data_IF_571082165946
#
_entry.id   IF_571082165946
#
_cell.length_a   1.000
_cell.length_b   1.000
_cell.length_c   1.000
_cell.angle_alpha   90.00
_cell.angle_beta   90.00
_cell.angle_gamma   90.00
#
_symmetry.space_group_name_H-M   'P 1'
#
loop_
_entity.id
_entity.type
_entity.pdbx_description
1 polymer ?
#
# COMPACT_ATOMS: atom_id res chain seq x y z
N UNK A 1 7.32 -11.82 9.72
CA UNK A 1 6.99 -10.14 9.68
C UNK A 1 6.04 -9.90 8.98
N UNK A 2 5.24 -8.88 9.58
CA UNK A 2 3.71 -7.74 9.53
C UNK A 2 4.43 -6.58 8.56
N UNK A 3 3.30 -6.10 7.41
CA UNK A 3 3.87 -4.86 7.30
C UNK A 3 2.24 -4.22 7.87
N UNK A 4 2.53 -2.58 7.81
CA UNK A 4 0.63 -1.91 8.05
C UNK A 4 0.55 -1.92 6.77
N UNK A 5 -0.50 -1.79 6.05
CA UNK A 5 -1.57 -0.92 5.27
C UNK A 5 -2.42 -0.22 5.40
N UNK A 6 -2.59 0.63 4.42
CA UNK A 6 -3.92 1.23 4.44
C UNK A 6 -4.63 0.93 3.28
N UNK A 7 -5.89 0.61 3.32
CA UNK A 7 -6.78 0.31 2.43
C UNK A 7 -7.90 1.08 1.92
N UNK A 8 -8.50 0.71 0.90
CA UNK A 8 -9.25 1.67 0.44
C UNK A 8 -10.72 1.73 0.50
N UNK A 9 -11.71 2.28 0.06
CA UNK A 9 -13.44 1.82 0.05
C UNK A 9 -13.56 1.01 -0.53
N UNK A 10 -14.23 0.22 -0.93
CA UNK A 10 -15.06 -0.62 -2.00
C UNK A 10 -14.75 -0.70 -3.43
N UNK A 11 -15.27 0.61 -4.00
CA UNK A 11 -15.02 1.48 -4.89
C UNK A 11 -14.05 1.56 -5.52
N UNK A 12 -13.33 1.94 -4.71
CA UNK A 12 -11.55 2.74 -4.95
C UNK A 12 -10.76 0.99 -4.84
N UNK A 13 -11.29 0.50 -3.88
CA UNK A 13 -10.29 -0.99 -4.10
C UNK A 13 -10.81 -1.66 -5.51
N UNK A 14 -12.52 -1.87 -6.08
CA UNK A 14 -12.49 -2.61 -7.06
C UNK A 14 -11.79 -2.06 -8.68
N UNK A 15 -11.59 -0.43 -8.49
CA UNK A 15 -11.15 -0.08 -9.56
C UNK A 15 -9.70 -0.09 -9.46
N UNK A 16 -9.18 -0.45 -8.75
CA UNK A 16 -6.99 -0.31 -9.03
C UNK A 16 -7.34 -2.03 -8.74
N UNK A 17 -8.04 -2.59 -8.11
CA UNK A 17 -8.13 -4.14 -8.08
C UNK A 17 -7.88 -4.69 -9.50
N UNK A 18 -9.12 -3.91 -10.32
CA UNK A 18 -9.03 -4.44 -12.22
C UNK A 18 -8.08 -4.24 -12.59
N UNK A 19 -7.07 -2.86 -12.42
CA UNK A 19 -6.28 -2.20 -12.93
C UNK A 19 -4.60 -3.52 -12.80
N UNK A 20 -4.73 -3.94 -11.49
CA UNK A 20 -3.48 -4.76 -10.85
C UNK A 20 -3.92 -5.70 -12.07
N UNK A 21 -5.28 -6.60 -11.76
CA UNK A 21 -5.25 -7.59 -12.05
C UNK A 21 -5.11 -8.12 -14.12
N UNK A 22 -5.45 -6.74 -14.50
CA UNK A 22 -5.12 -6.51 -15.70
C UNK A 22 -3.41 -7.08 -16.36
N UNK A 23 -2.98 -6.14 -15.44
CA UNK A 23 -1.62 -5.91 -15.59
C UNK A 23 -0.87 -7.03 -15.03
N UNK A 24 -1.29 -8.19 -14.60
CA UNK A 24 -0.92 -8.76 -13.68
C UNK A 24 -1.22 -10.34 -14.78
N UNK A 25 -2.47 -10.53 -15.59
CA UNK A 25 -2.54 -11.19 -16.44
C UNK A 25 -2.02 -10.51 -17.86
N UNK A 26 -1.56 -9.87 -18.27
CA UNK A 26 -0.78 -9.35 -19.56
C UNK A 26 0.31 -9.34 -19.07
N UNK A 27 1.53 -9.72 -17.94
CA UNK A 27 2.52 -9.36 -18.04
C UNK A 27 3.33 -10.54 -17.50
N UNK A 28 2.27 -11.85 -16.36
CA UNK A 28 2.43 -12.95 -16.09
C UNK A 28 2.87 -12.76 -14.55
N UNK A 29 2.30 -12.03 -14.24
CA UNK A 29 3.26 -11.07 -12.71
C UNK A 29 1.62 -12.17 -11.33
N UNK A 30 2.21 -11.74 -10.36
CA UNK A 30 1.07 -11.89 -9.31
C UNK A 30 -0.05 -10.91 -9.04
N UNK A 31 -0.70 -11.55 -8.54
CA UNK A 31 -2.09 -10.65 -8.33
C UNK A 31 -1.43 -10.36 -6.60
N UNK A 32 -2.34 -9.11 -6.42
CA UNK A 32 -2.05 -8.97 -5.42
C UNK A 32 -3.23 -7.74 -5.01
N UNK A 33 -3.67 -7.45 -3.26
CA UNK A 33 -4.45 -6.32 -3.15
C UNK A 33 -4.38 -5.07 -2.95
N UNK A 34 -4.52 -3.81 -3.30
CA UNK A 34 -4.17 -2.85 -3.33
C UNK A 34 -4.18 -1.95 -2.23
N UNK A 35 -2.94 -1.26 -1.92
CA UNK A 35 -2.91 -1.05 -0.91
C UNK A 35 -1.96 0.13 -0.66
N UNK A 36 -1.50 1.02 0.64
CA UNK A 36 -0.23 1.66 0.51
C UNK A 36 0.36 1.18 2.20
N UNK A 37 1.80 0.79 1.71
CA UNK A 37 2.72 0.05 2.75
C UNK A 37 2.51 1.57 3.70
N UNK A 38 2.32 1.52 5.16
CA UNK A 38 2.31 3.00 5.97
C UNK A 38 3.51 2.60 6.69
N UNK A 39 3.51 1.53 7.22
CA UNK A 39 4.89 0.85 7.42
C UNK A 39 5.19 -0.62 7.46
N UNK A 40 6.40 -0.75 7.33
CA UNK A 40 7.20 -2.76 7.34
C UNK A 40 8.47 -2.27 7.72
N UNK A 41 8.97 -3.40 7.16
CA UNK A 41 8.73 -4.79 7.82
C UNK A 41 8.37 -4.89 9.17
N UNK A 42 8.03 -5.17 10.03
CA UNK A 42 7.88 -5.06 11.34
C UNK A 42 7.99 -6.41 11.99
N UNK A 43 9.35 -7.19 12.88
CA UNK A 43 9.14 -8.03 13.44
C UNK A 43 8.92 -7.67 14.89
N UNK A 44 7.74 -8.52 14.83
CA UNK A 44 6.92 -7.95 16.18
C UNK A 44 5.57 -9.00 16.95
N UNK A 45 5.03 -8.90 17.94
CA UNK A 45 4.28 -9.46 18.26
C UNK A 45 2.70 -9.63 18.29
N UNK A 46 1.62 -10.01 17.10
CA UNK A 46 0.23 -9.48 17.14
C UNK A 46 -0.13 -9.31 17.83
N UNK A 47 -0.29 -9.45 19.34
CA UNK A 47 -0.96 -8.78 20.40
C UNK A 47 -0.42 -6.99 20.39
N UNK A 48 0.74 -6.82 20.01
CA UNK A 48 1.05 -5.52 20.20
C UNK A 48 0.85 -4.65 18.95
N UNK A 49 0.80 -5.58 17.78
CA UNK A 49 0.53 -4.70 16.24
C UNK A 49 -0.92 -4.74 16.20
N UNK A 50 -1.79 -5.42 16.72
CA UNK A 50 -3.23 -5.11 16.87
C UNK A 50 -3.52 -3.89 17.91
N UNK A 51 -3.14 -3.75 19.12
CA UNK A 51 -3.16 -2.95 20.43
C UNK A 51 -2.86 -1.37 19.39
N UNK A 52 -1.56 -1.05 18.41
CA UNK A 52 -1.38 0.23 18.11
C UNK A 52 -2.13 0.36 17.01
N UNK A 53 -2.92 -0.75 16.16
CA UNK A 53 -3.65 -0.63 14.86
C UNK A 53 -5.27 -0.22 15.44
N UNK A 54 -5.31 -0.51 16.51
CA UNK A 54 -6.72 -0.13 17.09
C UNK A 54 -7.02 1.00 17.46
N UNK A 55 -5.71 1.45 18.05
CA UNK A 55 -5.40 3.10 18.63
C UNK A 55 -5.27 4.02 17.50
N UNK A 56 -4.61 3.54 16.67
CA UNK A 56 -4.39 4.71 15.17
C UNK A 56 -6.18 4.84 14.45
N UNK A 57 -6.48 3.45 14.83
CA UNK A 57 -8.02 3.72 14.01
C UNK A 57 -9.40 4.20 14.89
N UNK A 58 -9.25 4.21 16.05
CA UNK A 58 -10.25 5.11 16.78
C UNK A 58 -10.15 6.38 16.63
N UNK A 59 -8.59 6.84 16.65
CA UNK A 59 -8.24 8.49 16.44
C UNK A 59 -8.36 8.77 15.18
N UNK A 60 -8.51 8.35 14.21
CA UNK A 60 -8.46 8.46 13.03
C UNK A 60 -9.89 8.27 11.96
N UNK A 61 -10.51 9.66 11.21
CA UNK A 61 -11.52 9.01 10.15
C UNK A 61 -11.12 8.94 8.99
N UNK A 62 -11.58 7.96 8.00
CA UNK A 62 -11.53 7.85 6.49
C UNK A 62 -10.94 9.06 5.45
N UNK A 63 -10.49 9.08 5.16
CA UNK A 63 -9.59 10.01 4.32
C UNK A 63 -9.50 9.81 2.79
N UNK A 64 -9.41 11.39 2.02
CA UNK A 64 -8.95 11.03 0.65
C UNK A 64 -7.71 10.95 0.67
N UNK A 65 -7.24 10.25 -0.32
CA UNK A 65 -5.03 10.37 -1.23
C UNK A 65 -5.28 10.93 -2.43
N UNK A 66 -4.58 11.90 -2.84
CA UNK A 66 -4.38 11.81 -3.93
C UNK A 66 -3.60 12.06 -4.56
N UNK A 67 -3.53 11.27 -6.28
CA UNK A 67 -2.82 11.02 -6.97
C UNK A 67 -1.25 12.20 -7.32
N UNK A 68 -0.05 12.05 -7.08
CA UNK A 68 0.71 12.84 -7.87
C UNK A 68 1.02 12.66 -9.49
N UNK A 69 1.78 11.14 -9.47
CA UNK A 69 2.26 11.24 -10.64
C UNK A 69 2.46 9.86 -10.89
N UNK A 70 2.30 8.68 -12.31
CA UNK A 70 2.42 7.60 -12.17
C UNK A 70 3.87 7.38 -12.60
N UNK A 71 4.40 6.70 -12.00
CA UNK A 71 6.16 6.43 -12.01
C UNK A 71 6.76 4.91 -12.18
N UNK A 72 7.89 4.77 -12.79
CA UNK A 72 8.74 3.39 -12.45
C UNK A 72 9.69 3.79 -11.93
N UNK A 73 10.39 2.02 -11.26
CA UNK A 73 11.43 2.04 -11.07
C UNK A 73 12.49 0.85 -11.09
N UNK A 74 13.72 0.98 -11.03
CA UNK A 74 14.39 -0.78 -11.16
C UNK A 74 13.54 -1.48 -9.75
N UNK A 75 13.10 -1.59 -8.85
CA UNK A 75 12.64 -2.25 -7.48
C UNK A 75 11.25 -2.52 -8.25
N UNK A 76 11.65 -4.31 -7.68
CA UNK A 76 10.67 -5.45 -7.70
C UNK A 76 9.05 -4.51 -7.16
N UNK A 77 9.16 -3.64 -5.99
CA UNK A 77 7.91 -3.50 -5.15
C UNK A 77 7.20 -2.27 -5.76
N UNK A 78 7.81 -1.46 -6.45
CA UNK A 78 7.64 -0.23 -7.35
C UNK A 78 8.13 -0.12 -8.74
N UNK A 79 7.95 -1.49 -9.35
CA UNK A 79 8.17 -1.33 -10.59
C UNK A 79 7.28 -0.86 -11.61
N UNK A 80 5.73 -0.24 -11.33
CA UNK A 80 5.05 0.70 -11.51
C UNK A 80 3.91 1.18 -10.84
N UNK A 81 3.97 2.67 -10.32
CA UNK A 81 3.21 3.04 -9.31
C UNK A 81 2.91 3.98 -9.42
N UNK A 82 1.58 4.65 -8.49
CA UNK A 82 0.63 5.63 -8.37
C UNK A 82 1.30 6.39 -7.16
N UNK A 83 2.67 7.67 -7.35
CA UNK A 83 2.67 8.40 -6.35
C UNK A 83 1.73 9.11 -5.96
N UNK A 84 1.88 9.25 -4.28
CA UNK A 84 0.65 10.13 -3.61
C UNK A 84 1.25 10.87 -3.03
N UNK A 85 0.56 12.32 -3.17
CA UNK A 85 1.01 13.79 -2.34
C UNK A 85 0.93 13.33 -0.74
N UNK A 86 1.61 13.43 0.05
CA UNK A 86 1.74 13.69 1.36
C UNK A 86 0.60 14.25 1.67
N UNK A 87 -0.64 14.32 3.12
CA UNK A 87 -1.58 14.59 3.09
C UNK A 87 -1.26 14.69 5.24
N UNK A 88 -1.97 16.00 5.45
CA UNK A 88 -1.50 15.44 7.13
C UNK A 88 -1.94 14.34 7.96
N UNK A 89 -3.22 13.59 7.22
CA UNK A 89 -3.86 12.36 8.38
C UNK A 89 -2.47 11.05 7.57
N UNK A 90 -1.99 11.07 6.56
CA UNK A 90 -0.73 10.20 6.12
C UNK A 90 0.17 10.43 7.23
N UNK A 91 0.56 11.44 7.20
CA UNK A 91 1.89 12.25 7.79
C UNK A 91 1.91 11.75 9.62
N UNK A 92 0.36 12.07 10.08
CA UNK A 92 -0.06 11.68 11.38
C UNK A 92 -0.24 10.34 11.99
N UNK A 93 -0.65 9.33 11.04
CA UNK A 93 -0.33 8.19 11.18
C UNK A 93 0.89 7.47 10.94
N UNK A 94 1.67 8.08 10.11
CA UNK A 94 2.96 7.48 9.78
C UNK A 94 3.95 7.80 11.39
N UNK A 95 3.74 9.13 11.53
CA UNK A 95 4.59 9.32 12.89
C UNK A 95 4.46 8.62 14.12
N UNK A 96 2.97 8.05 14.42
CA UNK A 96 2.20 7.47 15.30
C UNK A 96 3.09 5.86 15.12
N UNK A 97 3.00 5.11 14.33
CA UNK A 97 3.78 3.95 13.53
C UNK A 97 5.09 4.34 14.10
N UNK A 98 5.80 5.03 13.75
CA UNK A 98 7.14 5.62 13.84
C UNK A 98 7.94 5.06 15.17
N UNK A 99 7.00 5.96 16.24
CA UNK A 99 6.83 6.43 17.68
C UNK A 99 7.52 5.01 18.02
N UNK A 100 6.08 4.05 18.01
CA UNK A 100 6.30 2.46 18.27
C UNK A 100 6.90 1.72 18.25
N UNK A 101 7.80 1.73 16.45
CA UNK A 101 8.46 0.59 15.83
C UNK A 101 9.92 1.01 15.05
N UNK A 102 10.18 2.84 15.48
CA UNK A 102 11.82 3.03 14.90
C UNK A 102 12.92 2.26 15.52
N UNK A 103 12.18 1.86 16.60
CA UNK A 103 14.00 1.24 17.50
C UNK A 103 14.03 -0.59 17.19
N UNK A 104 13.17 -0.96 16.55
CA UNK A 104 12.71 -2.24 16.33
C UNK A 104 13.42 -1.92 14.60
N UNK A 105 12.83 -1.75 13.65
CA UNK A 105 12.92 -1.26 12.16
C UNK A 105 12.65 -0.13 11.84
N UNK A 106 13.49 0.96 10.83
CA UNK A 106 13.45 2.02 10.33
C UNK A 106 13.00 1.92 9.28
N UNK A 107 11.57 2.79 8.92
CA UNK A 107 11.31 2.65 7.77
C UNK A 107 10.75 4.11 6.94
N UNK A 108 11.52 4.83 5.89
CA UNK A 108 11.27 5.59 5.39
C UNK A 108 9.72 5.40 4.48
N UNK A 109 9.07 6.56 5.08
CA UNK A 109 7.46 6.15 4.49
C UNK A 109 7.44 7.58 2.97
N UNK A 110 7.40 6.81 1.83
CA UNK A 110 7.32 7.60 0.61
C UNK A 110 5.66 6.96 0.07
N UNK A 111 4.29 7.58 -0.04
CA UNK A 111 2.79 7.06 -0.04
C UNK A 111 2.88 6.82 -2.04
N UNK A 112 2.28 5.49 -1.60
CA UNK A 112 2.19 5.26 -3.06
C UNK A 112 1.76 3.59 -3.67
N UNK A 113 0.89 3.63 -4.32
CA UNK A 113 0.34 2.14 -4.63
C UNK A 113 0.72 1.55 -5.62
N UNK A 114 1.09 0.61 -6.07
CA UNK A 114 2.14 -0.33 -6.83
C UNK A 114 0.95 -0.89 -7.68
N UNK A 115 1.01 -0.99 -8.85
CA UNK A 115 0.30 -1.59 -9.77
C UNK A 115 0.75 -2.83 -10.14
N UNK A 116 2.02 -3.19 -10.06
CA UNK A 116 2.74 -4.44 -10.75
C UNK A 116 4.00 -4.89 -10.26
N UNK A 117 4.26 -6.20 -9.48
CA UNK A 117 5.59 -6.46 -9.12
C UNK A 117 6.05 -7.47 -9.98
N UNK A 118 6.40 -6.96 -11.06
CA UNK A 118 7.60 -8.22 -11.60
C UNK A 118 8.62 -6.82 -12.80
N UNK A 119 9.82 -7.69 -12.38
CA UNK A 119 11.09 -6.82 -13.13
C UNK A 119 10.66 -6.78 -14.54
N UNK A 120 10.42 -5.72 -15.24
CA UNK A 120 10.29 -5.10 -17.11
C UNK A 120 11.40 -4.98 -17.12
N UNK A 121 11.56 -4.68 -18.62
CA UNK A 121 12.31 -3.69 -19.58
C UNK A 121 11.59 -1.95 -19.34
N UNK A 122 12.64 -1.13 -19.47
CA UNK A 122 11.96 0.31 -19.09
C UNK A 122 10.88 0.87 -20.51
N UNK A 123 11.16 0.20 -21.63
CA UNK A 123 10.16 0.10 -22.61
C UNK A 123 8.44 -0.26 -22.35
N UNK A 124 8.42 -1.53 -21.78
CA UNK A 124 7.46 -1.76 -20.93
C UNK A 124 6.69 -0.80 -20.36
N UNK A 125 7.49 -0.71 -19.43
CA UNK A 125 6.83 0.31 -17.77
C UNK A 125 6.51 1.51 -18.78
N UNK A 126 7.06 2.32 -19.47
CA UNK A 126 6.84 3.49 -20.42
C UNK A 126 5.49 2.92 -20.90
N UNK A 127 5.41 2.13 -21.83
CA UNK A 127 4.14 1.53 -22.56
C UNK A 127 2.94 1.76 -21.44
N UNK A 128 3.21 0.86 -20.20
CA UNK A 128 2.23 1.02 -18.79
C UNK A 128 1.83 2.21 -18.39
N UNK A 129 2.29 2.98 -18.18
CA UNK A 129 2.94 3.99 -17.69
C UNK A 129 1.51 5.00 -18.99
N UNK A 130 1.77 5.19 -20.31
CA UNK A 130 1.16 5.70 -21.35
C UNK A 130 0.17 5.46 -21.78
N UNK A 131 -0.19 3.71 -21.42
CA UNK A 131 -2.04 3.61 -21.38
C UNK A 131 -2.82 3.37 -20.40
N UNK A 132 -1.83 3.79 -18.94
CA UNK A 132 -2.82 4.09 -18.02
C UNK A 132 -3.68 5.31 -17.72
N UNK A 133 -5.19 5.41 -17.69
CA UNK A 133 -5.92 6.42 -17.42
C UNK A 133 -6.70 6.06 -15.59
N UNK A 134 -5.81 6.41 -14.98
CA UNK A 134 -5.79 6.56 -13.27
C UNK A 134 -6.32 7.77 -13.17
N UNK A 135 -7.63 7.76 -12.06
CA UNK A 135 -8.55 9.33 -11.48
C UNK A 135 -7.39 9.39 -10.52
N UNK A 136 -7.75 10.52 -9.94
CA UNK A 136 -7.04 11.56 -8.89
C UNK A 136 -6.89 10.78 -7.37
N UNK A 137 -8.13 10.47 -7.10
CA UNK A 137 -8.29 10.76 -5.57
C UNK A 137 -8.87 9.41 -5.14
N UNK A 138 -8.49 8.95 -4.31
CA UNK A 138 -8.85 7.13 -3.76
C UNK A 138 -8.85 7.51 -2.05
N UNK A 139 -10.41 7.03 -1.70
CA UNK A 139 -10.36 7.29 -0.46
C UNK A 139 -10.20 6.12 0.33
N UNK A 140 -9.14 6.45 1.52
CA UNK A 140 -8.99 5.38 2.62
C UNK A 140 -9.96 4.93 3.54
N UNK A 141 -9.86 3.60 3.81
CA UNK A 141 -10.96 3.25 5.08
C UNK A 141 -10.61 2.40 5.70
N UNK A 142 -9.59 1.55 5.81
CA UNK A 142 -9.08 0.82 6.46
C UNK A 142 -7.48 1.04 6.32
N UNK A 143 -7.31 0.11 7.90
CA UNK A 143 -5.59 -0.03 8.49
C UNK A 143 -5.52 -1.59 8.73
N UNK A 144 -4.67 -2.29 8.02
CA UNK A 144 -4.30 -3.29 8.22
C UNK A 144 -3.15 -3.79 8.59
N UNK A 145 -3.24 -5.20 9.07
CA UNK A 145 -1.99 -5.73 9.25
C UNK A 145 -1.98 -7.28 8.66
N UNK A 146 -0.61 -7.20 7.65
CA UNK A 146 -0.74 -7.94 6.35
C UNK A 146 0.66 -8.55 7.04
N UNK A 147 0.53 -10.20 6.59
CA UNK A 147 1.60 -11.09 7.17
C UNK A 147 2.27 -11.44 5.79
N UNK A 148 3.81 -10.97 6.06
CA UNK A 148 4.44 -11.04 4.89
C UNK A 148 5.49 -12.50 4.50
N UNK A 149 5.52 -12.43 2.94
CA UNK A 149 6.21 -13.60 2.76
C UNK A 149 7.22 -13.73 1.26
N UNK A 150 7.89 -13.81 1.29
CA UNK A 150 8.81 -13.53 0.07
C UNK A 150 7.34 -13.57 -1.61
N UNK A 151 7.07 -15.05 -1.64
CA UNK A 151 6.26 -14.83 -2.29
C UNK A 151 4.64 -14.50 -1.80
N UNK A 152 4.34 -13.54 -3.17
CA UNK A 152 3.46 -12.61 -3.13
C UNK A 152 1.98 -13.31 -3.10
N UNK A 153 1.74 -14.20 -3.76
CA UNK A 153 0.77 -15.14 -3.70
C UNK A 153 0.21 -15.75 -2.07
N UNK A 154 0.88 -15.93 -0.80
CA UNK A 154 1.25 -15.95 -0.04
C UNK A 154 0.88 -15.13 0.97
N UNK A 155 0.63 -13.99 0.57
CA UNK A 155 0.35 -12.72 1.43
C UNK A 155 -1.24 -12.89 2.01
N UNK A 156 -1.16 -12.36 3.02
CA UNK A 156 -2.46 -12.35 4.46
C UNK A 156 -2.75 -11.34 4.71
N UNK A 157 -3.16 -10.52 4.59
CA UNK A 157 -4.28 -9.88 5.40
C UNK A 157 -4.70 -10.67 7.32
N UNK A 158 -3.83 -10.64 8.07
CA UNK A 158 -4.42 -11.08 9.31
C UNK A 158 -5.63 -10.07 10.04
N UNK A 159 -5.45 -9.09 9.81
CA UNK A 159 -6.41 -8.08 10.70
C UNK A 159 -6.41 -6.88 10.23
N UNK A 160 -7.89 -6.60 9.97
CA UNK A 160 -8.96 -5.53 9.30
C UNK A 160 -9.23 -4.42 10.58
N UNK A 161 -8.71 -2.96 10.49
CA UNK A 161 -9.82 -2.02 11.52
C UNK A 161 -9.92 -0.76 10.37
N UNK A 162 -11.67 -0.56 10.38
CA UNK A 162 -12.34 0.36 9.83
C UNK A 162 -11.76 1.61 10.52
N UNK A 163 -11.14 2.83 10.07
CA UNK A 163 -11.17 3.76 10.05
C UNK A 163 -12.87 4.55 10.39
N UNK A 164 -13.05 5.45 11.09
CA UNK A 164 -14.16 6.40 11.35
C UNK A 164 -14.81 7.06 10.20
#
# INVERSE_FOLDING_TARGET
MHAIWLTFSKNDRDYLKRIIDELAEKYQAPKFEPHITIYGLVDSEMILLESIAKEITLNHNSFPVEKSEILQSEELWKTVYVELKMNDQLKLIYKNLKRHFEKIVKYEFNPHISLIYKILPIEEKIKIINELNIKNEFMINNLVVQKFFPEVEKWKIVKEFNLI
#
